data_IF_314249125999
#
_entry.id   IF_314249125999
#
_cell.length_a   1.000
_cell.length_b   1.000
_cell.length_c   1.000
_cell.angle_alpha   90.00
_cell.angle_beta   90.00
_cell.angle_gamma   90.00
#
_symmetry.space_group_name_H-M   'P 1'
#
loop_
_entity.id
_entity.type
_entity.pdbx_description
1 polymer ?
#
# COMPACT_ATOMS: atom_id res chain seq x y z
N UNK A 1 -5.55 15.80 -22.02
CA UNK A 1 -5.66 14.75 -20.29
C UNK A 1 -4.17 14.36 -19.97
N UNK A 2 -4.31 14.64 -19.06
CA UNK A 2 -2.70 14.01 -18.51
C UNK A 2 -3.30 12.41 -18.04
N UNK A 3 -2.19 11.47 -18.45
CA UNK A 3 -2.52 10.11 -18.28
C UNK A 3 -1.69 10.20 -16.78
N UNK A 4 -2.64 9.49 -15.88
CA UNK A 4 -1.67 9.20 -14.58
C UNK A 4 -0.79 7.27 -14.83
N UNK A 5 0.53 7.77 -14.46
CA UNK A 5 1.76 6.54 -14.33
C UNK A 5 1.27 5.88 -13.04
N UNK A 6 1.11 4.93 -13.20
CA UNK A 6 0.99 3.86 -11.44
C UNK A 6 2.61 2.98 -11.94
N UNK A 7 3.63 2.90 -11.12
CA UNK A 7 4.70 1.80 -11.16
C UNK A 7 4.49 1.19 -9.79
N UNK A 8 4.53 -0.39 -10.34
CA UNK A 8 4.20 -1.77 -9.47
C UNK A 8 5.82 -1.86 -8.95
N UNK A 9 6.05 -2.00 -8.21
CA UNK A 9 7.69 -2.14 -7.50
C UNK A 9 7.88 -3.29 -6.14
N UNK A 10 8.51 -4.79 -7.02
CA UNK A 10 8.34 -6.04 -5.80
C UNK A 10 8.95 -5.41 -4.36
N UNK A 11 8.45 -5.52 -3.57
CA UNK A 11 9.33 -5.07 -2.30
C UNK A 11 10.54 -6.24 -1.86
N UNK A 12 10.69 -7.38 -2.22
CA UNK A 12 11.88 -8.08 -2.72
C UNK A 12 13.43 -7.63 -3.08
N UNK A 13 13.35 -6.83 -3.80
CA UNK A 13 14.08 -6.30 -4.83
C UNK A 13 14.43 -5.17 -4.35
N UNK A 14 15.37 -4.91 -3.42
CA UNK A 14 15.89 -3.71 -2.79
C UNK A 14 16.44 -2.38 -4.10
N UNK A 15 17.00 -3.04 -5.05
CA UNK A 15 17.34 -1.64 -6.46
C UNK A 15 15.96 -1.45 -7.25
N UNK A 16 14.70 -2.16 -7.25
CA UNK A 16 13.85 -1.64 -7.91
C UNK A 16 12.92 -0.52 -6.71
N UNK A 17 12.83 -1.54 -5.66
CA UNK A 17 12.42 0.05 -4.58
C UNK A 17 13.36 1.51 -4.63
N UNK A 18 14.61 1.46 -5.01
CA UNK A 18 15.35 2.51 -4.69
C UNK A 18 15.00 3.19 -5.89
N UNK A 19 15.18 2.36 -7.23
CA UNK A 19 14.35 2.87 -8.66
C UNK A 19 13.05 3.77 -8.26
N UNK A 20 12.32 2.99 -7.41
CA UNK A 20 10.83 3.68 -7.51
C UNK A 20 10.32 4.85 -7.01
N UNK A 21 11.29 4.83 -5.37
CA UNK A 21 11.03 6.11 -4.52
C UNK A 21 11.85 7.41 -5.75
N UNK A 22 13.10 7.31 -6.52
CA UNK A 22 13.74 7.96 -7.01
C UNK A 22 12.75 8.08 -8.81
N UNK A 23 11.86 7.81 -9.03
CA UNK A 23 10.87 7.61 -10.18
C UNK A 23 10.08 8.92 -10.58
N UNK A 24 9.69 9.22 -11.75
CA UNK A 24 8.63 10.16 -11.91
C UNK A 24 7.46 9.89 -11.82
N UNK A 25 6.79 8.69 -11.71
CA UNK A 25 5.65 7.72 -11.08
C UNK A 25 4.45 8.59 -10.56
N UNK A 26 3.53 9.10 -10.97
CA UNK A 26 2.38 9.66 -10.03
C UNK A 26 2.10 8.38 -8.74
N UNK A 27 2.08 7.55 -9.02
CA UNK A 27 2.09 6.57 -7.66
C UNK A 27 3.39 5.24 -7.78
N UNK A 28 3.51 5.02 -6.76
CA UNK A 28 4.47 3.76 -6.61
C UNK A 28 3.58 2.92 -5.45
N UNK A 29 3.39 1.89 -6.28
CA UNK A 29 2.73 0.66 -5.55
C UNK A 29 3.84 -0.54 -5.06
N UNK A 30 4.28 -0.48 -3.89
CA UNK A 30 5.48 -1.30 -3.25
C UNK A 30 4.43 -2.98 -3.31
N UNK A 31 4.97 -4.08 -3.44
CA UNK A 31 4.03 -5.13 -4.06
C UNK A 31 4.69 -6.29 -2.85
N UNK A 32 3.77 -6.34 -2.05
CA UNK A 32 4.01 -7.48 -0.98
C UNK A 32 3.00 -8.67 -1.01
N UNK A 33 2.44 -8.77 -2.09
CA UNK A 33 1.47 -9.64 -2.65
C UNK A 33 2.03 -10.81 -3.90
N UNK A 34 1.42 -10.51 -5.07
CA UNK A 34 1.87 -11.71 -6.37
C UNK A 34 3.24 -11.15 -6.66
N UNK A 35 3.92 -10.43 -6.29
CA UNK A 35 5.07 -10.36 -6.77
C UNK A 35 6.51 -10.73 -5.83
N UNK A 36 6.20 -10.89 -5.04
CA UNK A 36 6.47 -11.79 -3.86
C UNK A 36 6.55 -13.41 -3.54
N UNK A 37 7.29 -13.90 -3.97
CA UNK A 37 7.31 -15.62 -3.37
C UNK A 37 7.35 -15.58 -2.00
N UNK A 38 6.39 -16.42 -1.64
CA UNK A 38 5.85 -16.90 -0.06
C UNK A 38 7.18 -16.79 0.80
N UNK A 39 8.13 -17.63 0.37
CA UNK A 39 9.83 -17.94 1.07
C UNK A 39 10.20 -16.29 1.42
N UNK A 40 10.32 -15.37 0.41
CA UNK A 40 10.58 -14.67 0.81
C UNK A 40 9.92 -13.28 1.52
N UNK A 41 8.63 -13.53 2.02
CA UNK A 41 7.53 -12.30 2.38
C UNK A 41 8.26 -11.35 3.80
N UNK A 42 8.79 -12.82 4.52
CA UNK A 42 9.11 -11.77 5.63
C UNK A 42 10.67 -10.55 5.22
N UNK A 43 11.71 -11.35 4.55
CA UNK A 43 12.34 -10.41 3.47
C UNK A 43 12.21 -9.46 2.63
N UNK A 44 11.08 -9.02 2.14
CA UNK A 44 10.31 -8.10 1.22
C UNK A 44 9.79 -7.44 2.63
N UNK A 45 9.14 -7.51 3.36
CA UNK A 45 8.84 -6.79 4.54
C UNK A 45 9.60 -5.94 5.40
N UNK A 46 10.89 -6.47 5.72
CA UNK A 46 11.82 -5.71 6.51
C UNK A 46 12.75 -5.05 5.34
N UNK A 47 12.92 -5.23 4.15
CA UNK A 47 13.26 -4.40 3.32
C UNK A 47 12.45 -3.17 2.68
N UNK A 48 11.08 -3.49 3.09
CA UNK A 48 10.44 -2.58 2.89
C UNK A 48 10.38 -1.36 3.76
N UNK A 49 10.44 -1.66 5.10
CA UNK A 49 10.45 -1.16 5.91
C UNK A 49 11.87 0.07 6.85
N UNK A 50 12.97 -0.85 6.00
CA UNK A 50 14.01 -0.09 6.03
C UNK A 50 14.47 0.77 4.86
N UNK A 51 14.30 0.40 4.05
CA UNK A 51 13.93 1.56 2.62
C UNK A 51 13.34 2.71 2.94
N UNK A 52 12.26 2.53 2.99
CA UNK A 52 11.05 3.36 3.41
C UNK A 52 11.40 4.45 4.67
N UNK A 53 11.60 3.68 5.52
CA UNK A 53 11.91 4.37 7.09
C UNK A 53 12.63 6.06 7.05
N UNK A 54 13.08 6.10 6.51
CA UNK A 54 13.28 7.56 6.07
C UNK A 54 12.74 8.73 5.17
N UNK A 55 11.67 7.64 4.41
CA UNK A 55 11.34 8.78 3.34
C UNK A 55 9.95 8.85 3.75
N UNK A 56 9.38 9.71 3.24
CA UNK A 56 7.38 10.68 3.33
C UNK A 56 6.87 11.29 2.17
N UNK A 57 6.38 10.33 1.47
CA UNK A 57 6.03 10.33 0.12
C UNK A 57 4.23 10.00 0.39
N UNK A 58 3.31 11.41 -0.60
CA UNK A 58 2.22 10.78 -0.59
C UNK A 58 1.57 10.43 -1.99
N UNK A 59 2.76 9.72 -2.25
CA UNK A 59 2.09 9.15 -3.89
C UNK A 59 2.96 7.93 -3.63
N UNK A 60 3.27 7.36 -2.07
CA UNK A 60 3.80 5.99 -2.06
C UNK A 60 2.77 4.84 -1.93
N UNK A 61 2.44 3.79 -1.94
CA UNK A 61 1.05 3.07 -1.63
C UNK A 61 2.25 1.43 -1.45
N UNK A 62 1.25 0.75 -0.44
CA UNK A 62 1.80 -0.80 -0.27
C UNK A 62 0.31 -1.40 -0.34
N UNK A 63 0.82 -2.43 -1.36
CA UNK A 63 -0.21 -3.61 -1.66
C UNK A 63 0.25 -4.44 -0.75
N UNK A 64 -0.72 -5.09 0.39
CA UNK A 64 -0.73 -6.24 1.38
C UNK A 64 -0.90 -7.61 0.58
N UNK A 65 -0.54 -8.55 1.23
CA UNK A 65 -1.13 -9.20 1.29
C UNK A 65 -2.79 -9.97 0.99
N UNK A 66 -3.73 -10.65 0.25
CA UNK A 66 -5.12 -10.78 1.04
C UNK A 66 -5.54 -11.66 2.24
N UNK A 67 -6.53 -11.03 2.64
CA UNK A 67 -7.05 -11.18 4.09
C UNK A 67 -7.31 -12.78 4.20
N UNK A 68 -7.32 -13.77 3.03
CA UNK A 68 -7.41 -14.97 3.30
C UNK A 68 -5.87 -15.52 3.52
N UNK A 69 -4.71 -14.78 3.30
CA UNK A 69 -3.58 -15.32 3.36
C UNK A 69 -3.20 -15.29 4.80
N UNK A 70 -2.29 -16.24 5.37
CA UNK A 70 -1.51 -15.59 6.55
C UNK A 70 -0.28 -14.71 6.75
N UNK A 71 -0.70 -13.88 5.67
CA UNK A 71 0.58 -12.89 5.64
C UNK A 71 0.25 -11.26 6.10
N UNK A 72 -0.79 -11.17 6.01
CA UNK A 72 -1.28 -9.74 5.64
C UNK A 72 -1.09 -9.23 7.37
N UNK A 73 -1.52 -9.77 8.12
CA UNK A 73 -1.61 -9.17 9.54
C UNK A 73 0.21 -8.63 9.85
N UNK A 74 0.99 -9.31 9.18
CA UNK A 74 2.52 -9.21 9.63
C UNK A 74 2.81 -8.32 8.09
N UNK A 75 2.18 -8.19 6.99
CA UNK A 75 2.21 -6.77 6.71
C UNK A 75 1.96 -5.87 6.57
N UNK A 76 0.70 -5.32 7.71
CA UNK A 76 -0.10 -4.50 8.27
C UNK A 76 1.03 -3.81 9.92
N UNK A 77 1.56 -4.92 10.45
CA UNK A 77 2.48 -4.24 11.58
C UNK A 77 4.15 -4.32 10.86
N UNK A 78 4.66 -4.37 10.01
CA UNK A 78 5.68 -3.85 9.15
C UNK A 78 5.18 -2.33 8.62
N UNK A 79 4.37 -2.22 7.84
CA UNK A 79 3.96 -1.04 6.80
C UNK A 79 3.53 0.02 8.27
N UNK A 80 3.12 -0.06 9.69
CA UNK A 80 2.74 0.88 10.48
C UNK A 80 3.49 1.15 11.00
N UNK A 81 5.24 0.93 11.49
CA UNK A 81 6.78 1.40 11.36
C UNK A 81 6.84 2.79 10.32
N UNK A 82 6.37 2.38 9.02
CA UNK A 82 6.53 3.57 8.38
C UNK A 82 6.35 5.11 8.21
N UNK A 83 6.74 6.20 8.15
CA UNK A 83 6.32 7.27 7.74
C UNK A 83 5.16 7.92 7.95
N UNK A 84 5.14 7.42 6.25
CA UNK A 84 3.80 7.87 5.76
C UNK A 84 3.37 6.91 4.77
N UNK A 85 2.41 6.24 4.59
CA UNK A 85 1.97 5.58 3.17
C UNK A 85 0.69 5.38 2.76
N UNK A 86 0.16 5.21 1.69
CA UNK A 86 -1.27 4.71 1.39
C UNK A 86 -1.53 2.96 1.17
N UNK A 87 -2.04 2.46 1.97
CA UNK A 87 -2.79 1.59 2.12
C UNK A 87 -3.58 0.84 0.95
N UNK A 88 -3.00 -0.62 -0.13
CA UNK A 88 -3.79 -1.21 -1.27
C UNK A 88 -4.41 -2.58 -0.28
N UNK A 89 -5.38 -2.83 -0.46
CA UNK A 89 -5.65 -4.22 0.14
C UNK A 89 -6.39 -4.95 -1.51
N UNK A 90 -5.79 -6.01 -1.95
CA UNK A 90 -6.11 -6.63 -2.63
C UNK A 90 -7.58 -7.55 -2.34
N UNK A 91 -8.00 -7.67 -3.64
CA UNK A 91 -9.26 -8.91 -3.77
C UNK A 91 -10.41 -8.33 -2.54
N UNK A 92 -10.54 -7.04 -2.02
CA UNK A 92 -11.78 -6.65 -1.18
C UNK A 92 -13.20 -6.97 -2.47
N UNK A 93 -13.83 -7.79 -1.12
CA UNK A 93 -15.43 -8.00 -1.49
C UNK A 93 -16.49 -7.73 -0.73
N UNK A 94 -16.37 -6.73 0.15
CA UNK A 94 -17.31 -6.34 0.66
C UNK A 94 -16.37 -5.28 1.84
N UNK A 95 -17.43 -4.97 2.47
CA UNK A 95 -16.88 -3.48 3.79
C UNK A 95 -16.45 -3.93 4.87
N UNK A 96 -16.95 -4.93 5.41
CA UNK A 96 -16.25 -5.88 6.35
C UNK A 96 -14.60 -5.97 6.11
N UNK A 97 -13.84 -6.41 4.66
CA UNK A 97 -12.65 -6.15 4.99
C UNK A 97 -11.72 -5.44 5.11
N UNK A 98 -12.37 -3.95 4.54
CA UNK A 98 -11.85 -2.91 4.75
C UNK A 98 -11.81 -2.86 6.65
N UNK A 99 -13.00 -2.91 7.15
CA UNK A 99 -13.09 -3.00 8.46
C UNK A 99 -12.36 -3.20 9.48
N UNK A 100 -11.65 -4.85 9.09
CA UNK A 100 -11.24 -6.12 9.47
C UNK A 100 -9.61 -5.17 9.76
N UNK A 101 -9.12 -4.51 8.66
CA UNK A 101 -7.55 -4.16 8.47
C UNK A 101 -7.56 -2.26 8.89
N UNK A 102 -9.03 -1.96 9.01
CA UNK A 102 -9.17 -0.53 9.97
C UNK A 102 -8.86 -0.29 11.44
N UNK A 103 -9.52 -2.07 12.30
CA UNK A 103 -9.11 -1.78 13.18
C UNK A 103 -7.66 -2.44 13.68
N UNK A 104 -7.15 -3.27 12.61
CA UNK A 104 -5.98 -3.47 12.76
C UNK A 104 -4.95 -2.52 13.03
N UNK A 105 -4.85 -1.69 12.00
CA UNK A 105 -3.83 -0.32 11.63
C UNK A 105 -4.27 0.62 12.77
N UNK A 106 -2.35 0.60 13.43
CA UNK A 106 -2.54 1.45 14.52
C UNK A 106 -2.57 3.07 14.09
N UNK A 107 -1.69 3.24 12.81
CA UNK A 107 -1.77 4.66 12.21
C UNK A 107 -2.86 5.00 10.93
N UNK A 108 -3.74 5.71 11.31
CA UNK A 108 -5.25 6.10 10.64
C UNK A 108 -4.54 7.05 9.44
N UNK A 109 -4.63 6.73 8.45
CA UNK A 109 -4.27 6.98 7.03
C UNK A 109 -5.22 6.56 5.55
N UNK A 110 -5.28 7.19 4.56
CA UNK A 110 -5.93 7.41 3.81
C UNK A 110 -6.34 5.98 2.81
N UNK A 111 -7.58 5.43 3.19
CA UNK A 111 -7.54 4.25 2.16
C UNK A 111 -7.62 4.71 0.75
N UNK A 112 -6.99 3.92 0.07
CA UNK A 112 -6.99 4.14 -1.81
C UNK A 112 -7.64 2.67 -2.06
N UNK A 113 -8.90 2.75 -2.10
CA UNK A 113 -9.40 0.81 -2.62
C UNK A 113 -9.01 0.61 -3.75
N UNK A 114 -8.99 -0.53 -3.83
CA UNK A 114 -8.46 -1.40 -5.43
C UNK A 114 -8.62 -0.76 -6.64
N UNK A 115 -7.89 -0.45 -7.80
CA UNK A 115 -8.15 0.36 -8.87
C UNK A 115 -9.11 -0.32 -9.99
N UNK A 116 -9.94 -1.59 -9.48
CA UNK A 116 -11.19 -2.19 -9.70
C UNK A 116 -12.66 -2.61 -8.73
N UNK A 117 -12.71 -2.02 -8.17
CA UNK A 117 -13.65 -2.02 -7.58
C UNK A 117 -15.26 -1.73 -8.23
N UNK A 118 -16.28 -2.75 -8.39
CA UNK A 118 -17.58 -2.32 -8.51
C UNK A 118 -18.00 -1.39 -7.42
N UNK A 119 -18.79 -0.62 -7.92
CA UNK A 119 -19.57 0.57 -7.67
C UNK A 119 -20.68 -0.23 -6.46
N UNK A 120 -20.40 -0.95 -5.96
CA UNK A 120 -21.05 -2.02 -5.05
C UNK A 120 -21.30 -1.44 -3.57
N UNK A 121 -19.81 -0.89 -2.84
CA UNK A 121 -19.30 -0.70 -1.32
C UNK A 121 -19.89 0.79 -1.47
N UNK A 122 -21.04 1.30 -1.10
CA UNK A 122 -21.21 2.62 -0.91
C UNK A 122 -20.42 3.46 0.13
N UNK A 123 -19.61 3.40 0.03
CA UNK A 123 -18.74 4.61 1.03
C UNK A 123 -18.63 5.90 0.10
N UNK A 124 -18.83 6.89 0.98
CA UNK A 124 -18.56 8.39 -0.11
C UNK A 124 -17.23 8.78 0.58
N UNK A 125 -16.86 8.91 -0.57
CA UNK A 125 -15.50 9.31 -1.10
C UNK A 125 -15.30 10.81 -0.32
N UNK A 126 -14.70 11.33 0.87
CA UNK A 126 -13.99 12.38 0.98
C UNK A 126 -12.71 13.26 0.52
N UNK A 127 -12.72 13.90 -0.65
CA UNK A 127 -11.06 14.32 -1.03
C UNK A 127 -10.82 14.55 0.02
N UNK A 128 -9.07 14.83 0.84
CA UNK A 128 -8.36 15.77 1.23
C UNK A 128 -8.75 17.28 0.67
N UNK A 129 -9.44 17.94 1.12
CA UNK A 129 -9.41 19.26 1.13
C UNK A 129 -7.84 19.75 1.28
N UNK A 130 -7.51 20.08 -0.05
CA UNK A 130 -6.26 21.15 0.28
C UNK A 130 -5.98 21.92 1.52
N UNK A 131 -4.98 21.85 2.18
CA UNK A 131 -4.48 23.04 3.10
C UNK A 131 -4.35 24.08 2.03
N UNK A 132 -5.12 25.07 2.24
CA UNK A 132 -4.48 26.92 1.61
C UNK A 132 -3.62 27.02 2.62
N UNK A 133 -2.63 26.96 2.38
CA UNK A 133 -1.77 27.85 2.60
C UNK A 133 -1.13 27.96 4.64
#
# INVERSE_FOLDING_TARGET
MRRLAYLFVPANSEKMIEKGIHSKADAIIFDLEDAVAHEEKQRARDRLVNKLGSHRAEHFFVRINDLASEFWEADVEAIDQLPEYRLVIPKVTCAKDINIVEQRQRTVLKFCQSLKVPKACGMSWRSPRPRLK
#
